data_IF_681237583226
#
_entry.id   IF_681237583226
#
_cell.length_a   1.000
_cell.length_b   1.000
_cell.length_c   1.000
_cell.angle_alpha   90.00
_cell.angle_beta   90.00
_cell.angle_gamma   90.00
#
_symmetry.space_group_name_H-M   'P 1'
#
loop_
_entity.id
_entity.type
_entity.pdbx_description
1 polymer ?
#
# COMPACT_ATOMS: atom_id res chain seq x y z
N UNK A 1 41.20 -16.32 45.13
CA UNK A 1 40.19 -16.55 44.62
C UNK A 1 39.82 -15.01 43.26
N UNK A 2 40.03 -15.24 42.17
CA UNK A 2 39.78 -13.54 41.67
C UNK A 2 38.89 -13.80 40.48
N UNK A 3 37.75 -12.54 40.68
CA UNK A 3 36.59 -12.80 40.40
C UNK A 3 36.85 -12.18 38.61
N UNK A 4 36.34 -12.91 37.88
CA UNK A 4 36.96 -12.16 36.67
C UNK A 4 35.41 -11.29 36.31
N UNK A 5 35.29 -10.29 36.39
CA UNK A 5 33.78 -9.68 35.64
C UNK A 5 34.01 -9.52 34.15
N UNK A 6 33.10 -10.56 33.97
CA UNK A 6 33.20 -10.08 32.59
C UNK A 6 32.05 -9.25 31.79
N UNK A 7 32.81 -8.00 31.72
CA UNK A 7 32.03 -6.93 31.13
C UNK A 7 31.44 -7.32 29.59
N UNK A 8 29.88 -6.93 29.53
CA UNK A 8 28.94 -7.46 28.46
C UNK A 8 29.31 -6.12 27.83
N UNK A 9 29.86 -6.53 26.68
CA UNK A 9 29.50 -5.20 25.80
C UNK A 9 28.10 -4.89 25.04
N UNK A 10 27.22 -4.17 25.42
CA UNK A 10 26.14 -3.99 25.04
C UNK A 10 26.32 -3.37 23.51
N UNK A 11 25.87 -3.64 22.46
CA UNK A 11 26.24 -3.78 20.93
C UNK A 11 24.49 -3.28 20.90
N UNK A 12 24.80 -2.01 20.82
CA UNK A 12 23.07 -1.22 19.97
C UNK A 12 23.72 -1.76 18.71
N UNK A 13 22.06 -1.77 17.72
CA UNK A 13 22.09 -2.22 16.60
C UNK A 13 22.54 -0.35 16.05
N UNK A 14 23.58 -0.51 15.77
CA UNK A 14 23.25 0.85 14.65
C UNK A 14 22.14 0.97 13.41
N UNK A 15 21.46 2.11 13.49
CA UNK A 15 20.58 2.69 12.32
C UNK A 15 21.52 2.38 11.05
N UNK A 16 20.50 1.29 10.17
CA UNK A 16 20.88 0.74 8.92
C UNK A 16 21.58 2.10 8.42
N UNK A 17 22.45 2.44 7.53
CA UNK A 17 23.06 3.18 6.51
C UNK A 17 21.88 3.54 5.66
N UNK A 18 21.18 2.36 5.15
CA UNK A 18 19.86 2.75 4.23
C UNK A 18 18.71 3.68 5.07
N UNK A 19 18.88 4.13 6.18
CA UNK A 19 17.81 5.14 6.66
C UNK A 19 18.28 6.42 6.74
N UNK A 20 19.87 6.54 6.30
CA UNK A 20 20.32 7.75 6.84
C UNK A 20 19.97 8.79 6.18
N UNK A 21 19.41 10.03 6.42
CA UNK A 21 18.61 11.53 6.03
C UNK A 21 17.36 10.94 5.95
N UNK A 22 16.19 10.11 5.99
CA UNK A 22 15.41 9.96 6.19
C UNK A 22 14.58 10.30 7.68
N UNK A 23 13.34 10.98 7.47
CA UNK A 23 12.92 11.06 8.90
C UNK A 23 11.77 9.89 8.66
N UNK A 24 12.28 8.73 9.89
CA UNK A 24 11.15 7.41 9.57
C UNK A 24 10.02 7.23 11.09
N UNK A 25 10.37 8.84 11.41
CA UNK A 25 9.38 8.41 12.31
C UNK A 25 8.27 9.20 11.99
N UNK A 26 8.11 10.10 10.93
CA UNK A 26 6.57 11.19 10.86
C UNK A 26 5.80 10.66 10.66
N UNK A 27 4.56 10.14 11.71
CA UNK A 27 3.77 9.81 10.61
C UNK A 27 2.71 11.02 9.62
N UNK A 28 2.55 9.83 8.23
CA UNK A 28 1.64 10.92 7.04
C UNK A 28 0.27 10.85 7.52
N UNK A 29 0.05 9.47 7.88
CA UNK A 29 -1.73 9.23 8.43
C UNK A 29 -1.49 8.30 9.03
N UNK A 30 -3.07 8.36 9.81
CA UNK A 30 -3.16 6.99 10.21
C UNK A 30 -4.64 6.47 9.87
N UNK A 31 -4.57 5.08 9.69
CA UNK A 31 -5.54 4.09 9.23
C UNK A 31 -6.56 3.07 9.99
N UNK A 32 -7.53 2.97 10.61
CA UNK A 32 -8.45 1.65 10.75
C UNK A 32 -9.01 1.00 9.80
N UNK A 33 -8.51 -0.41 9.73
CA UNK A 33 -9.24 -0.94 8.92
C UNK A 33 -10.07 -1.70 10.04
N UNK A 34 -11.79 -2.09 9.08
CA UNK A 34 -12.27 -2.95 9.96
C UNK A 34 -11.96 -4.28 10.56
N UNK A 35 -10.78 -4.64 9.87
CA UNK A 35 -10.77 -6.17 10.58
C UNK A 35 -9.35 -6.37 11.59
N UNK A 36 -8.83 -4.81 12.25
CA UNK A 36 -7.95 -4.21 12.90
C UNK A 36 -7.98 -4.21 14.18
N UNK A 37 -7.57 -4.43 15.70
CA UNK A 37 -8.36 -4.08 16.53
C UNK A 37 -7.72 -2.47 17.09
N UNK A 38 -7.10 -2.02 16.08
CA UNK A 38 -6.71 -0.81 16.07
C UNK A 38 -6.48 -0.05 15.46
N UNK A 39 -5.70 1.24 15.21
CA UNK A 39 -4.98 1.94 14.33
C UNK A 39 -3.99 1.58 13.62
N UNK A 40 -3.44 1.76 12.48
CA UNK A 40 -2.32 2.09 11.89
C UNK A 40 -1.38 3.49 11.70
N UNK A 41 -0.74 3.54 11.68
CA UNK A 41 0.37 4.69 11.18
C UNK A 41 0.59 4.54 9.85
N UNK A 42 0.65 5.09 8.58
CA UNK A 42 1.06 5.15 7.91
C UNK A 42 2.32 6.47 8.03
N UNK A 43 3.89 6.05 7.80
CA UNK A 43 4.86 6.59 8.18
C UNK A 43 5.46 7.18 6.98
N UNK A 44 6.75 8.15 6.98
CA UNK A 44 7.84 8.00 6.02
C UNK A 44 8.22 6.80 6.10
N UNK A 45 9.27 6.65 5.43
CA UNK A 45 10.32 5.13 6.08
C UNK A 45 11.57 5.08 4.73
N UNK A 46 11.92 4.18 4.04
CA UNK A 46 12.74 4.51 3.06
C UNK A 46 12.76 3.61 2.21
N UNK A 47 13.46 3.45 1.03
CA UNK A 47 13.68 2.51 0.30
C UNK A 47 15.34 2.12 -0.12
N UNK A 48 15.85 0.82 -0.22
CA UNK A 48 17.05 0.77 -0.24
C UNK A 48 16.79 -0.04 -1.52
N UNK A 49 17.54 0.53 -3.15
CA UNK A 49 17.24 -0.30 -4.12
C UNK A 49 18.41 -1.26 -4.35
N UNK A 50 20.12 -1.43 -4.04
CA UNK A 50 20.57 -2.03 -3.68
C UNK A 50 20.21 -3.29 -3.24
N UNK A 51 20.08 -3.16 -1.81
CA UNK A 51 19.60 -4.01 -0.82
C UNK A 51 18.15 -4.86 -0.51
N UNK A 52 17.39 -4.17 -1.63
CA UNK A 52 15.99 -4.11 -1.90
C UNK A 52 15.04 -3.86 -0.16
N UNK A 53 15.28 -3.49 0.77
CA UNK A 53 15.21 -2.81 2.06
C UNK A 53 14.49 -1.66 2.33
N UNK A 54 13.64 -1.56 3.41
CA UNK A 54 12.77 -0.28 3.46
C UNK A 54 11.59 -0.60 3.83
N UNK A 55 10.70 0.05 4.47
CA UNK A 55 9.29 0.34 4.66
C UNK A 55 8.63 1.41 4.66
N UNK A 56 7.19 1.70 4.63
CA UNK A 56 6.43 2.66 4.52
C UNK A 56 6.48 3.49 3.13
N UNK A 57 6.09 4.56 3.40
CA UNK A 57 5.24 5.45 2.07
C UNK A 57 6.39 5.49 0.81
N UNK A 58 8.03 5.62 1.91
CA UNK A 58 9.09 5.95 0.72
C UNK A 58 9.28 4.89 -0.40
N UNK A 59 8.79 3.42 0.17
CA UNK A 59 9.09 2.38 0.19
C UNK A 59 7.76 2.12 -1.46
N UNK A 60 6.54 2.77 -1.01
CA UNK A 60 5.50 2.47 -1.98
C UNK A 60 5.88 3.85 -3.09
N UNK A 61 6.22 4.32 -2.73
CA UNK A 61 6.67 5.58 -3.83
C UNK A 61 7.77 5.00 -4.87
N UNK A 62 9.08 4.57 -4.02
CA UNK A 62 10.07 4.70 -4.98
C UNK A 62 10.37 3.04 -5.61
N UNK A 63 10.06 1.82 -5.24
CA UNK A 63 9.92 0.75 -5.23
C UNK A 63 8.43 0.39 -6.11
N UNK A 64 7.47 1.01 -5.60
CA UNK A 64 6.36 0.34 -6.47
C UNK A 64 5.19 1.47 -6.93
N UNK A 65 5.65 2.60 -7.23
CA UNK A 65 5.25 3.52 -7.81
C UNK A 65 3.83 3.95 -7.49
N UNK A 66 3.58 3.94 -6.22
CA UNK A 66 2.38 4.13 -5.67
C UNK A 66 2.81 5.74 -4.57
N UNK A 67 2.70 6.21 -5.44
CA UNK A 67 2.85 7.70 -4.68
C UNK A 67 1.89 8.67 -4.52
N UNK A 68 0.13 8.17 -4.46
CA UNK A 68 -0.65 8.98 -3.59
C UNK A 68 -0.96 8.47 -2.22
N UNK A 69 -1.09 9.19 -0.96
CA UNK A 69 -1.23 8.84 0.47
C UNK A 69 -2.81 8.50 0.65
N UNK A 70 -3.76 9.29 -0.38
CA UNK A 70 -4.93 8.75 -0.35
C UNK A 70 -5.38 7.84 -1.03
N UNK A 71 -4.43 7.31 -2.46
CA UNK A 71 -4.83 5.84 -2.79
C UNK A 71 -4.44 4.56 -1.86
N UNK A 72 -3.35 4.83 -0.99
CA UNK A 72 -3.21 3.73 0.10
C UNK A 72 -3.98 3.55 0.89
N UNK A 73 -4.29 4.97 1.50
CA UNK A 73 -5.78 4.83 2.28
C UNK A 73 -6.80 4.24 2.06
N UNK A 74 -7.07 4.43 0.88
CA UNK A 74 -8.30 3.77 0.29
C UNK A 74 -7.77 2.17 0.25
N UNK A 75 -6.85 1.19 0.19
CA UNK A 75 -6.28 -0.08 0.06
C UNK A 75 -6.54 -0.30 1.29
N UNK A 76 -6.00 0.30 2.23
CA UNK A 76 -5.65 0.39 3.43
C UNK A 76 -6.87 0.20 4.44
N UNK A 77 -7.85 0.38 4.02
CA UNK A 77 -9.33 0.06 5.03
C UNK A 77 -10.13 -0.72 4.38
N UNK A 78 -9.44 -1.54 3.04
CA UNK A 78 -10.61 -2.55 2.40
C UNK A 78 -11.17 -3.90 3.64
N UNK A 79 -12.05 -4.14 3.33
CA UNK A 79 -12.92 -5.25 4.17
C UNK A 79 -11.79 -6.61 3.97
N UNK A 80 -11.51 -6.56 2.83
CA UNK A 80 -10.56 -7.99 2.21
C UNK A 80 -9.55 -8.34 2.84
N UNK A 81 -9.38 -7.99 4.79
CA UNK A 81 -8.17 -8.22 5.07
C UNK A 81 -8.10 -9.79 5.59
N UNK A 82 -6.71 -9.75 6.16
CA UNK A 82 -6.20 -11.07 6.85
C UNK A 82 -5.15 -11.02 7.38
N UNK A 83 -4.96 -11.03 8.51
CA UNK A 83 -4.04 -11.30 9.57
C UNK A 83 -2.65 -12.92 9.32
N UNK A 84 -1.94 -12.88 9.06
CA UNK A 84 -0.36 -12.99 8.68
C UNK A 84 0.62 -13.21 10.09
N UNK A 85 0.30 -14.01 11.11
CA UNK A 85 0.70 -13.33 12.20
C UNK A 85 1.07 -12.31 13.25
N UNK A 86 2.28 -11.30 12.92
CA UNK A 86 1.82 -9.80 13.04
C UNK A 86 1.42 -9.12 11.79
N UNK A 87 1.18 -9.35 10.67
CA UNK A 87 1.02 -8.58 9.56
C UNK A 87 -0.48 -8.30 9.38
N UNK A 88 -0.79 -7.71 8.92
CA UNK A 88 -2.40 -7.59 8.10
C UNK A 88 -2.15 -7.08 6.73
N UNK A 89 -2.97 -7.94 5.86
CA UNK A 89 -2.56 -7.84 4.38
C UNK A 89 -4.21 -7.32 3.89
N UNK A 90 -4.40 -6.55 3.64
CA UNK A 90 -5.46 -5.60 2.76
C UNK A 90 -5.29 -5.97 1.30
N UNK A 91 -6.51 -5.97 0.98
CA UNK A 91 -6.52 -6.43 -0.48
C UNK A 91 -7.67 -5.68 -1.18
N UNK A 92 -7.62 -5.13 -2.20
CA UNK A 92 -8.02 -4.57 -3.33
C UNK A 92 -7.94 -5.11 -4.59
N UNK A 93 -9.56 -5.46 -5.20
CA UNK A 93 -8.79 -5.40 -7.02
C UNK A 93 -9.31 -3.83 -7.64
N UNK A 94 -8.41 -3.68 -8.78
CA UNK A 94 -8.97 -2.53 -9.59
C UNK A 94 -8.82 -2.90 -10.76
N UNK A 95 -9.22 -2.39 -11.32
CA UNK A 95 -9.59 -2.20 -12.78
C UNK A 95 -9.63 -1.33 -14.01
N UNK A 96 -8.88 -1.15 -14.79
CA UNK A 96 -8.67 -0.92 -16.01
C UNK A 96 -9.61 -0.62 -16.75
N UNK A 97 -10.57 0.59 -17.12
CA UNK A 97 -11.64 0.04 -18.04
C UNK A 97 -11.15 1.10 -19.52
N UNK A 98 -11.81 1.02 -20.67
CA UNK A 98 -11.90 1.51 -21.65
C UNK A 98 -13.53 1.73 -22.30
N UNK A 99 -13.76 2.95 -21.62
CA UNK A 99 -15.32 3.31 -22.09
C UNK A 99 -15.57 4.09 -23.34
N UNK A 100 -16.59 3.49 -24.45
CA UNK A 100 -17.34 4.50 -25.46
C UNK A 100 -18.82 5.13 -24.94
N UNK A 101 -19.12 5.71 -25.87
CA UNK A 101 -20.41 6.34 -25.10
C UNK A 101 -21.42 5.83 -24.67
N UNK A 102 -21.74 4.46 -24.85
CA UNK A 102 -22.20 3.71 -24.60
C UNK A 102 -22.15 2.26 -23.71
N UNK A 103 -20.70 1.16 -23.43
CA UNK A 103 -20.11 1.22 -22.67
C UNK A 103 -19.07 1.20 -22.39
N UNK A 104 -18.60 0.52 -21.00
CA UNK A 104 -17.13 0.58 -20.59
C UNK A 104 -16.73 -1.39 -20.23
N UNK A 105 -15.69 -1.57 -21.14
CA UNK A 105 -14.86 -2.53 -20.81
C UNK A 105 -13.94 -2.88 -19.96
N UNK A 106 -13.82 -3.91 -19.35
CA UNK A 106 -12.57 -3.73 -18.40
C UNK A 106 -11.90 -4.72 -19.49
N UNK A 107 -10.24 -4.21 -19.63
CA UNK A 107 -9.51 -4.74 -20.25
C UNK A 107 -8.82 -5.24 -19.14
N UNK A 108 -7.84 -5.06 -17.90
CA UNK A 108 -7.21 -5.43 -17.11
C UNK A 108 -8.04 -5.17 -15.70
N UNK A 109 -7.24 -6.04 -14.77
CA UNK A 109 -7.58 -6.01 -13.52
C UNK A 109 -6.35 -6.40 -12.66
N UNK A 110 -6.33 -5.97 -11.58
CA UNK A 110 -4.92 -5.99 -10.63
C UNK A 110 -4.98 -6.33 -8.93
N UNK A 111 -4.91 -7.36 -8.59
CA UNK A 111 -5.07 -7.11 -7.20
C UNK A 111 -4.07 -6.34 -6.73
N UNK A 112 -4.32 -5.63 -5.60
CA UNK A 112 -3.57 -4.35 -4.52
C UNK A 112 -3.48 -4.98 -3.31
N UNK A 113 -2.43 -5.06 -3.04
CA UNK A 113 -1.96 -5.27 -1.41
C UNK A 113 -1.11 -4.09 -0.80
N UNK A 114 -2.04 -3.69 -0.03
CA UNK A 114 -1.58 -3.23 1.87
C UNK A 114 -0.67 -3.56 2.69
N UNK A 115 0.29 -3.99 3.39
CA UNK A 115 0.73 -4.32 3.95
C UNK A 115 1.37 -3.82 5.48
N UNK A 116 0.22 -4.41 6.69
CA UNK A 116 0.63 -3.20 7.84
C UNK A 116 1.79 -3.98 8.62
N UNK A 117 2.19 -4.20 9.60
CA UNK A 117 2.65 -4.97 10.98
C UNK A 117 2.21 -3.99 12.29
N UNK A 118 1.94 -5.08 13.14
CA UNK A 118 2.21 -4.18 14.79
C UNK A 118 3.33 -4.73 14.92
N UNK A 119 4.61 -4.83 14.76
CA UNK A 119 5.19 -5.19 15.20
C UNK A 119 6.53 -4.33 15.25
N UNK A 120 7.69 -3.68 16.38
CA UNK A 120 8.06 -2.33 16.34
C UNK A 120 9.26 -2.57 15.70
N UNK A 121 9.86 -4.11 14.48
CA UNK A 121 11.41 -4.74 14.65
C UNK A 121 11.05 -4.52 12.76
N UNK A 122 11.48 -3.91 11.98
CA UNK A 122 11.70 -4.55 10.59
C UNK A 122 12.98 -4.30 9.97
N UNK A 123 13.48 -5.40 9.48
CA UNK A 123 14.94 -5.61 9.00
C UNK A 123 16.00 -4.98 10.29
N UNK A 124 16.79 -4.04 10.16
CA UNK A 124 17.85 -3.56 10.81
C UNK A 124 16.92 -2.45 11.63
N UNK A 125 15.80 -1.98 11.27
CA UNK A 125 15.29 -0.78 12.05
C UNK A 125 14.64 -1.30 13.45
N UNK A 126 14.62 -0.81 14.24
CA UNK A 126 13.55 -0.36 15.85
C UNK A 126 12.78 0.89 15.86
N UNK A 127 12.13 0.48 16.28
CA UNK A 127 10.85 1.76 16.66
C UNK A 127 10.36 2.07 18.15
N UNK A 128 10.42 2.30 19.15
CA UNK A 128 9.75 3.18 20.28
C UNK A 128 8.15 2.47 20.00
N UNK A 129 7.32 2.38 19.22
CA UNK A 129 6.38 2.26 18.75
C UNK A 129 5.72 1.49 17.32
N UNK A 130 4.74 0.81 17.06
CA UNK A 130 4.39 0.24 15.98
C UNK A 130 4.69 0.63 14.72
N UNK A 131 5.08 0.09 13.43
CA UNK A 131 6.06 0.44 12.42
C UNK A 131 4.66 0.61 11.51
N UNK A 132 3.25 0.06 11.60
CA UNK A 132 2.70 0.32 10.91
C UNK A 132 2.77 -0.28 9.41
N UNK A 133 2.49 0.69 8.40
CA UNK A 133 2.66 -0.06 7.02
C UNK A 133 4.29 -0.24 6.43
N UNK A 134 3.96 -1.56 6.05
CA UNK A 134 5.63 -2.05 5.54
C UNK A 134 5.63 -1.36 4.34
N UNK A 135 4.36 -1.82 3.19
CA UNK A 135 4.45 -1.47 2.01
C UNK A 135 2.90 -1.58 1.55
N UNK A 136 2.71 -0.99 -0.03
CA UNK A 136 1.48 -1.23 -0.93
C UNK A 136 2.14 -1.64 -2.30
N UNK A 137 1.51 -2.45 -2.91
CA UNK A 137 2.26 -2.91 -4.20
C UNK A 137 1.02 -3.68 -4.93
N UNK A 138 0.91 -3.56 -6.11
CA UNK A 138 0.22 -4.67 -6.76
C UNK A 138 0.88 -6.16 -7.67
N UNK A 139 -0.01 -6.98 -7.66
CA UNK A 139 0.29 -7.92 -8.30
C UNK A 139 0.62 -8.16 -9.51
N UNK A 140 1.60 -7.88 -10.17
CA UNK A 140 1.79 -8.18 -11.45
C UNK A 140 2.21 -9.02 -12.47
N UNK A 141 1.87 -9.71 -13.32
CA UNK A 141 2.07 -11.27 -14.01
C UNK A 141 3.52 -11.42 -14.36
N UNK A 142 3.89 -10.07 -14.84
CA UNK A 142 5.58 -9.90 -15.57
C UNK A 142 6.17 -10.07 -13.93
N UNK A 143 5.65 -9.91 -12.73
CA UNK A 143 6.61 -9.45 -12.01
C UNK A 143 7.15 -8.29 -11.47
N UNK A 144 6.81 -7.40 -12.21
CA UNK A 144 7.74 -6.38 -12.29
C UNK A 144 7.55 -5.58 -10.63
N UNK A 145 8.12 -4.93 -9.99
CA UNK A 145 7.80 -4.22 -8.85
C UNK A 145 7.14 -3.23 -8.81
N UNK A 146 7.32 -2.26 -9.79
CA UNK A 146 6.91 -0.97 -10.21
C UNK A 146 4.96 -1.19 -11.00
N UNK A 147 4.22 -0.46 -9.82
CA UNK A 147 2.74 -0.59 -10.90
C UNK A 147 2.57 -0.05 -11.63
N UNK A 148 2.01 -0.63 -12.65
CA UNK A 148 1.59 0.02 -14.18
C UNK A 148 0.84 1.94 -13.58
N UNK A 149 1.14 2.95 -13.94
CA UNK A 149 0.85 4.26 -13.28
C UNK A 149 -0.68 4.07 -13.39
N UNK A 150 -1.76 3.59 -14.33
CA UNK A 150 -3.46 3.26 -14.52
C UNK A 150 -3.80 2.79 -12.75
N UNK A 151 -3.04 1.86 -12.18
CA UNK A 151 -3.15 1.41 -11.36
C UNK A 151 -3.57 2.87 -9.67
N UNK A 152 -2.89 3.23 -9.62
CA UNK A 152 -3.13 4.33 -8.60
C UNK A 152 -4.37 5.37 -8.91
N UNK A 153 -4.60 5.90 -10.11
CA UNK A 153 -5.61 6.64 -10.80
C UNK A 153 -6.90 5.84 -10.58
N UNK A 154 -6.86 4.41 -11.26
CA UNK A 154 -8.02 3.39 -10.60
C UNK A 154 -8.19 3.61 -9.29
N UNK A 155 -7.68 3.44 -8.27
CA UNK A 155 -7.93 3.41 -7.16
C UNK A 155 -8.17 4.72 -6.56
N UNK A 156 -7.97 5.82 -7.07
CA UNK A 156 -8.44 7.11 -6.59
C UNK A 156 -9.86 7.55 -7.10
N UNK A 157 -10.14 6.83 -8.28
CA UNK A 157 -11.32 7.09 -9.33
C UNK A 157 -11.94 5.57 -9.84
N UNK A 158 -11.88 4.76 -8.91
CA UNK A 158 -12.81 3.77 -9.31
C UNK A 158 -14.06 3.97 -10.60
N UNK A 159 -14.35 2.77 -11.34
CA UNK A 159 -15.09 3.03 -12.25
C UNK A 159 -15.15 4.45 -13.27
N UNK A 160 -14.13 5.28 -13.21
CA UNK A 160 -13.61 5.80 -14.24
C UNK A 160 -12.91 5.78 -15.33
N UNK A 161 -13.20 6.02 -16.62
CA UNK A 161 -12.32 5.69 -17.56
C UNK A 161 -11.40 6.30 -17.64
N UNK A 162 -10.03 5.93 -17.28
CA UNK A 162 -9.00 6.93 -18.10
C UNK A 162 -8.84 7.67 -19.01
N UNK A 163 -9.06 8.71 -19.14
CA UNK A 163 -8.92 9.90 -19.93
C UNK A 163 -7.61 9.30 -21.43
N UNK A 164 -7.99 8.60 -22.18
CA UNK A 164 -6.53 8.44 -22.92
C UNK A 164 -5.73 9.95 -23.76
N UNK A 165 -5.04 10.09 -22.19
CA UNK A 165 -3.88 11.19 -23.15
C UNK A 165 -3.81 12.59 -22.89
N UNK A 166 -4.27 12.98 -21.12
CA UNK A 166 -4.07 14.73 -21.19
C UNK A 166 -3.01 14.21 -19.55
N UNK A 167 -1.81 13.68 -19.83
CA UNK A 167 -0.56 14.46 -19.31
C UNK A 167 -0.94 15.71 -18.70
N UNK A 168 -1.04 16.22 -17.46
CA UNK A 168 -1.41 17.62 -16.87
C UNK A 168 -2.28 18.18 -17.37
N UNK A 169 -4.02 17.89 -16.76
CA UNK A 169 -5.20 18.97 -15.94
C UNK A 169 -5.90 18.15 -15.12
N UNK A 170 -6.04 18.57 -13.98
CA UNK A 170 -6.83 17.95 -13.27
C UNK A 170 -8.41 18.68 -13.64
N UNK A 171 -9.51 18.14 -14.52
CA UNK A 171 -10.61 18.18 -14.63
C UNK A 171 -11.51 17.80 -13.42
N UNK A 172 -12.06 18.51 -13.05
CA UNK A 172 -12.65 18.59 -12.21
C UNK A 172 -14.55 17.88 -13.33
N UNK A 173 -14.54 16.24 -12.51
CA UNK A 173 -15.71 16.12 -12.91
C UNK A 173 -16.75 16.18 -12.39
N UNK A 174 -17.72 17.81 -12.70
CA UNK A 174 -19.26 17.93 -12.71
C UNK A 174 -20.10 17.42 -11.23
N UNK A 175 -20.16 17.76 -10.45
CA UNK A 175 -20.76 17.81 -9.35
C UNK A 175 -22.36 16.70 -10.04
N UNK A 176 -22.34 15.81 -10.30
CA UNK A 176 -23.53 15.10 -10.25
C UNK A 176 -23.56 13.82 -9.33
N UNK A 177 -24.74 14.60 -8.07
CA UNK A 177 -24.73 13.67 -6.73
C UNK A 177 -25.16 12.32 -7.68
N UNK A 178 -24.61 10.97 -7.54
CA UNK A 178 -25.19 9.63 -7.33
C UNK A 178 -24.61 8.99 -6.33
N UNK A 179 -25.35 9.15 -5.20
CA UNK A 179 -25.14 8.34 -3.85
C UNK A 179 -24.58 6.54 -4.40
N UNK A 180 -23.68 6.17 -3.63
CA UNK A 180 -22.75 5.41 -3.92
C UNK A 180 -23.21 4.38 -4.92
N UNK A 181 -22.30 4.17 -5.87
CA UNK A 181 -21.28 2.94 -6.33
C UNK A 181 -19.65 3.31 -5.90
N UNK A 182 -19.69 2.60 -4.89
CA UNK A 182 -18.45 2.01 -5.02
C UNK A 182 -17.69 1.12 -5.70
N UNK A 183 -17.89 0.75 -6.92
CA UNK A 183 -17.44 -0.10 -7.66
C UNK A 183 -15.59 -0.56 -7.05
N UNK A 184 -15.85 -1.16 -5.72
CA UNK A 184 -14.83 -2.05 -5.23
C UNK A 184 -15.50 -3.48 -6.24
N UNK A 185 -14.95 -4.07 -7.12
CA UNK A 185 -15.71 -5.37 -7.24
C UNK A 185 -14.99 -6.20 -6.26
N UNK A 186 -15.60 -6.40 -4.86
CA UNK A 186 -15.58 -7.48 -3.75
C UNK A 186 -16.49 -8.83 -5.27
N UNK A 187 -15.15 -9.29 -5.92
CA UNK A 187 -15.55 -10.40 -6.52
C UNK A 187 -16.41 -11.55 -5.70
N UNK A 188 -17.64 -11.52 -6.37
CA UNK A 188 -18.69 -12.79 -5.86
C UNK A 188 -18.00 -13.96 -6.66
N UNK A 189 -17.61 -15.16 -6.12
CA UNK A 189 -17.31 -16.34 -6.79
C UNK A 189 -18.52 -16.44 -7.80
N UNK A 190 -17.76 -16.90 -8.91
CA UNK A 190 -18.80 -17.13 -10.13
C UNK A 190 -19.20 -18.92 -9.81
N UNK A 191 -20.38 -18.27 -9.94
CA UNK A 191 -21.78 -19.38 -10.18
C UNK A 191 -22.05 -18.90 -11.81
N UNK A 192 -21.95 -19.69 -12.79
CA UNK A 192 -22.64 -19.61 -14.09
C UNK A 192 -23.94 -19.76 -14.18
N UNK A 193 -24.58 -18.41 -14.94
CA UNK A 193 -25.54 -18.83 -15.27
C UNK A 193 -25.57 -19.15 -16.91
N UNK A 194 -26.01 -20.15 -17.09
CA UNK A 194 -26.18 -21.17 -18.10
C UNK A 194 -27.38 -20.95 -18.47
N UNK A 195 -27.98 -19.98 -20.16
CA UNK A 195 -29.75 -20.56 -20.17
C UNK A 195 -29.57 -21.51 -20.98
#
# INVERSE_FOLDING_TARGET
MAILALAALIVTPAPSLAAEGYDITEPLATIKNPNAPGEFPIRRGYYDAETDRGFGFDKAYHKHGLTSLEAIKKVSVSPQSEWQGDTLVAKAYVGKYTCNVLTCNLEEQREVKAIFTTATRHHDLELDSQLGMITIYCENPDKAPRCPEWVQDSILRPGTPLARGVQGQGVSAGESYIEEITVFSYELPHESISR
#
